data_IF_220497481265
#
_entry.id   IF_220497481265
#
_cell.length_a   1.000
_cell.length_b   1.000
_cell.length_c   1.000
_cell.angle_alpha   90.00
_cell.angle_beta   90.00
_cell.angle_gamma   90.00
#
_symmetry.space_group_name_H-M   'P 1'
#
loop_
_entity.id
_entity.type
_entity.pdbx_description
1 polymer ?
#
# COMPACT_ATOMS: atom_id res chain seq x y z
N UNK A 1 -28.34 8.84 -0.94
CA UNK A 1 -27.90 7.48 -0.58
C UNK A 1 -27.38 6.16 -1.06
N UNK A 2 -26.06 6.37 -0.62
CA UNK A 2 -25.22 5.26 -1.55
C UNK A 2 -25.69 4.15 -1.17
N UNK A 3 -25.69 3.55 -2.42
CA UNK A 3 -26.00 1.91 -2.76
C UNK A 3 -24.53 1.39 -2.72
N UNK A 4 -24.08 1.28 -1.52
CA UNK A 4 -22.95 0.47 -1.41
C UNK A 4 -23.18 -0.93 -1.75
N UNK A 5 -21.59 -1.30 -2.94
CA UNK A 5 -22.37 -2.49 -3.40
C UNK A 5 -21.84 -3.68 -2.58
N UNK A 6 -22.04 -5.08 -2.05
CA UNK A 6 -22.00 -6.11 -1.55
C UNK A 6 -20.08 -5.98 -1.39
N UNK A 7 -19.24 -6.10 -2.40
CA UNK A 7 -17.62 -5.93 -2.78
C UNK A 7 -17.34 -4.65 -1.74
N UNK A 8 -18.34 -3.44 -1.89
CA UNK A 8 -17.43 -2.45 -0.96
C UNK A 8 -17.62 -2.95 0.59
N UNK A 9 -19.23 -2.94 0.72
CA UNK A 9 -19.08 -3.51 2.63
C UNK A 9 -18.71 -4.74 2.73
N UNK A 10 -18.44 -5.67 2.23
CA UNK A 10 -17.24 -6.60 2.27
C UNK A 10 -15.66 -6.10 2.91
N UNK A 11 -15.35 -5.01 1.72
CA UNK A 11 -14.22 -4.26 1.82
C UNK A 11 -14.08 -3.67 3.42
N UNK A 12 -14.93 -2.87 3.39
CA UNK A 12 -15.53 -1.78 4.85
C UNK A 12 -15.39 -2.32 5.86
N UNK A 13 -15.25 -3.68 5.97
CA UNK A 13 -15.69 -4.24 7.26
C UNK A 13 -13.80 -5.07 7.73
N UNK A 14 -13.40 -4.65 6.90
CA UNK A 14 -11.41 -4.70 7.27
C UNK A 14 -10.81 -3.60 7.23
N UNK A 15 -10.87 -3.34 9.20
CA UNK A 15 -9.78 -2.53 9.64
C UNK A 15 -8.21 -2.30 9.05
N UNK A 16 -7.56 -1.61 9.64
CA UNK A 16 -6.26 -1.54 9.32
C UNK A 16 -5.30 -2.80 9.83
N UNK A 17 -5.82 -3.75 10.78
CA UNK A 17 -5.27 -5.01 11.40
C UNK A 17 -5.65 -6.06 11.03
N UNK A 18 -6.79 -5.81 10.15
CA UNK A 18 -7.20 -7.12 9.46
C UNK A 18 -6.54 -6.95 7.82
N UNK A 19 -6.24 -6.03 7.38
CA UNK A 19 -5.41 -5.51 6.49
C UNK A 19 -3.53 -5.99 6.42
N UNK A 20 -3.78 -5.29 8.00
CA UNK A 20 -1.83 -5.50 7.92
C UNK A 20 -1.97 -7.33 8.00
N UNK A 21 -2.64 -7.93 8.66
CA UNK A 21 -2.62 -9.48 8.89
C UNK A 21 -3.08 -10.28 7.65
N UNK A 22 -3.45 -9.96 6.40
CA UNK A 22 -3.95 -10.29 5.43
C UNK A 22 -2.30 -10.08 4.63
N UNK A 23 -2.11 -8.67 4.78
CA UNK A 23 -0.49 -8.57 3.60
C UNK A 23 0.48 -9.20 4.50
N UNK A 24 0.80 -9.95 5.50
CA UNK A 24 1.41 -10.75 6.16
C UNK A 24 1.08 -12.46 5.49
N UNK A 25 0.26 -12.31 5.20
CA UNK A 25 -0.41 -13.77 4.94
C UNK A 25 0.28 -14.20 3.22
N UNK A 26 -0.26 -12.66 2.71
CA UNK A 26 -0.20 -12.78 1.43
C UNK A 26 1.97 -12.45 0.77
N UNK A 27 2.42 -12.04 1.57
CA UNK A 27 3.76 -11.84 1.38
C UNK A 27 4.45 -12.99 0.40
N UNK A 28 4.37 -14.02 1.05
CA UNK A 28 5.13 -15.46 0.96
C UNK A 28 4.71 -15.74 -0.74
N UNK A 29 3.13 -15.22 -0.96
CA UNK A 29 2.62 -15.95 -2.47
C UNK A 29 3.12 -14.27 -3.48
N UNK A 30 3.57 -13.27 -3.05
CA UNK A 30 3.96 -12.59 -3.93
C UNK A 30 5.45 -12.38 -4.43
N UNK A 31 5.15 -12.90 -5.77
CA UNK A 31 6.85 -12.73 -6.14
C UNK A 31 7.95 -11.65 -5.78
N UNK A 32 8.97 -12.49 -5.70
CA UNK A 32 9.95 -11.29 -5.12
C UNK A 32 10.42 -9.97 -5.79
N UNK A 33 9.74 -9.68 -6.74
CA UNK A 33 10.16 -8.61 -8.21
C UNK A 33 8.89 -7.50 -7.50
N UNK A 34 7.60 -7.96 -6.56
CA UNK A 34 6.83 -6.94 -6.15
C UNK A 34 6.60 -7.16 -4.54
N UNK A 35 7.17 -8.00 -4.13
CA UNK A 35 7.33 -8.13 -2.36
C UNK A 35 7.13 -6.74 -1.93
N UNK A 36 8.46 -5.96 -2.02
CA UNK A 36 8.96 -4.95 -1.38
C UNK A 36 7.84 -3.65 -1.98
N UNK A 37 8.29 -3.92 -3.23
CA UNK A 37 6.62 -2.93 -4.16
C UNK A 37 5.31 -2.81 -3.34
N UNK A 38 4.49 -4.20 -3.37
CA UNK A 38 3.66 -4.09 -2.11
C UNK A 38 3.82 -3.18 -1.40
N UNK A 39 4.60 -3.60 -0.43
CA UNK A 39 4.80 -2.77 1.01
C UNK A 39 4.65 -1.51 0.78
N UNK A 40 5.96 -1.08 -0.02
CA UNK A 40 5.60 0.45 -0.37
C UNK A 40 4.55 1.12 -0.57
N UNK A 41 3.78 0.18 -1.77
CA UNK A 41 2.60 1.05 -2.03
C UNK A 41 1.16 1.05 -0.69
N UNK A 42 0.94 0.65 0.06
CA UNK A 42 0.39 0.31 1.26
C UNK A 42 0.96 1.23 1.93
N UNK A 43 2.62 1.38 2.30
CA UNK A 43 3.02 2.56 3.28
C UNK A 43 2.73 3.99 3.17
N UNK A 44 2.69 3.92 1.44
CA UNK A 44 2.09 5.50 0.65
C UNK A 44 0.38 5.40 0.75
N UNK A 45 -0.14 4.35 0.72
CA UNK A 45 -1.50 4.92 0.63
C UNK A 45 -2.37 4.00 2.25
N UNK A 46 -1.96 4.51 3.43
CA UNK A 46 -2.27 3.86 4.24
C UNK A 46 -3.65 4.39 4.94
N UNK A 47 -4.47 3.19 4.96
CA UNK A 47 -6.00 3.20 4.99
C UNK A 47 -6.47 4.11 6.30
N UNK A 48 -5.50 4.05 7.46
CA UNK A 48 -5.86 5.20 8.86
C UNK A 48 -6.31 6.26 8.58
N UNK A 49 -5.01 6.83 7.54
CA UNK A 49 -4.91 8.13 6.97
C UNK A 49 -5.84 8.68 5.98
N UNK A 50 -6.53 8.03 5.23
CA UNK A 50 -7.48 7.42 4.31
C UNK A 50 -9.12 7.78 5.10
N UNK A 51 -9.45 7.17 6.30
CA UNK A 51 -10.37 6.86 7.02
C UNK A 51 -10.46 8.45 7.66
N UNK A 52 -9.45 8.98 8.42
CA UNK A 52 -9.30 9.87 9.21
C UNK A 52 -9.47 11.31 8.43
N UNK A 53 -9.29 11.18 6.97
CA UNK A 53 -9.74 12.40 5.98
C UNK A 53 -11.11 12.36 5.33
N UNK A 54 -11.58 11.26 5.48
CA UNK A 54 -13.30 11.07 5.10
C UNK A 54 -13.97 11.28 5.92
N UNK A 55 -13.53 11.01 7.42
CA UNK A 55 -14.30 11.03 8.49
C UNK A 55 -14.28 12.45 9.18
N UNK A 56 -13.54 13.13 8.84
CA UNK A 56 -13.28 15.04 9.30
C UNK A 56 -14.26 15.65 9.13
N UNK A 57 -14.57 16.33 9.97
CA UNK A 57 -15.86 17.58 8.97
C UNK A 57 -15.01 18.55 8.83
N UNK A 58 -13.80 18.83 8.77
CA UNK A 58 -13.16 20.16 7.58
C UNK A 58 -11.76 19.29 7.06
N UNK A 59 -12.13 18.26 5.84
CA UNK A 59 -10.82 17.52 5.66
C UNK A 59 -10.00 18.76 4.71
N UNK A 60 -9.95 19.81 4.42
CA UNK A 60 -8.65 20.42 4.41
C UNK A 60 -7.86 21.26 5.53
N UNK A 61 -8.50 21.50 6.46
CA UNK A 61 -8.39 21.85 8.02
C UNK A 61 -7.36 20.52 8.21
N UNK A 62 -7.58 19.52 8.19
CA UNK A 62 -7.35 18.51 9.15
C UNK A 62 -5.66 17.95 8.25
N UNK A 63 -6.26 18.59 6.56
CA UNK A 63 -4.72 18.16 5.62
C UNK A 63 -3.60 19.07 5.93
N UNK A 64 -4.14 20.28 6.25
CA UNK A 64 -3.13 21.42 6.35
C UNK A 64 -2.34 21.28 7.51
N UNK A 65 -3.45 20.75 9.09
CA UNK A 65 -2.43 20.20 9.96
C UNK A 65 -1.73 19.13 10.54
N UNK A 66 -2.12 18.34 9.45
CA UNK A 66 -0.94 16.82 9.11
C UNK A 66 -0.01 17.32 8.11
N UNK A 67 0.31 18.22 7.79
CA UNK A 67 1.12 18.84 6.69
C UNK A 67 1.35 18.10 5.28
N UNK A 68 -0.13 17.71 4.76
CA UNK A 68 -0.07 17.01 4.00
C UNK A 68 -0.05 17.94 2.21
N UNK A 69 1.49 17.52 1.84
CA UNK A 69 1.77 18.21 0.70
C UNK A 69 1.69 16.93 -0.65
N UNK A 70 1.43 17.72 -2.10
CA UNK A 70 1.42 17.03 -3.73
C UNK A 70 0.32 16.07 -3.26
N UNK A 71 -0.40 15.04 -3.96
CA UNK A 71 -1.25 14.63 -4.51
C UNK A 71 -1.40 12.82 -3.48
N UNK A 72 -2.23 12.80 -2.48
CA UNK A 72 -2.36 11.75 -1.31
C UNK A 72 -3.95 11.41 -2.02
N UNK A 73 -4.58 11.69 -2.83
CA UNK A 73 -5.75 11.29 -3.29
C UNK A 73 -5.66 10.17 -4.17
N UNK A 74 -5.70 8.75 -3.72
CA UNK A 74 -5.96 7.76 -4.07
C UNK A 74 -6.16 7.84 -5.83
N UNK A 75 -7.36 8.25 -5.22
CA UNK A 75 -8.83 8.29 -6.27
C UNK A 75 -8.19 9.15 -7.84
N UNK A 76 -7.33 10.33 -7.47
CA UNK A 76 -6.90 11.10 -8.82
C UNK A 76 -5.67 10.05 -9.59
N UNK A 77 -5.54 8.81 -8.75
CA UNK A 77 -3.95 8.32 -8.93
C UNK A 77 -3.95 6.32 -9.23
N UNK A 78 -5.36 6.53 -9.72
CA UNK A 78 -5.98 5.04 -9.63
C UNK A 78 -5.12 3.63 -10.99
N UNK A 79 -4.55 4.52 -12.09
CA UNK A 79 -4.12 3.64 -13.03
C UNK A 79 -2.37 4.10 -12.63
N UNK A 80 -2.17 4.83 -11.52
CA UNK A 80 -0.84 5.66 -11.68
C UNK A 80 0.32 4.93 -10.67
N UNK A 81 -0.73 4.54 -9.34
CA UNK A 81 -0.06 4.68 -7.81
C UNK A 81 0.69 3.33 -7.97
N UNK A 82 0.39 2.46 -8.66
CA UNK A 82 1.39 1.46 -8.70
C UNK A 82 2.71 0.62 -9.90
N UNK A 83 2.53 1.89 -10.10
CA UNK A 83 2.97 2.01 -11.74
C UNK A 83 4.43 1.83 -11.17
N UNK A 84 4.99 1.44 -9.91
CA UNK A 84 6.90 0.64 -9.96
C UNK A 84 6.33 -0.64 -9.56
N UNK A 85 5.16 -1.07 -9.58
CA UNK A 85 5.23 -2.72 -9.36
C UNK A 85 5.45 -3.44 -10.91
N UNK A 86 6.08 -4.34 -11.02
CA UNK A 86 6.15 -5.36 -11.88
C UNK A 86 4.63 -5.44 -12.48
N UNK A 87 3.74 -5.86 -11.58
CA UNK A 87 2.55 -6.75 -11.76
C UNK A 87 1.32 -5.09 -12.66
N UNK A 88 1.68 -3.97 -12.40
CA UNK A 88 1.35 -2.74 -13.41
C UNK A 88 1.23 -3.16 -14.53
N UNK A 89 1.95 -4.20 -15.15
CA UNK A 89 1.84 -4.74 -16.69
C UNK A 89 0.25 -5.63 -17.02
N UNK A 90 -0.49 -6.16 -16.02
CA UNK A 90 -1.56 -6.77 -15.51
C UNK A 90 -2.50 -5.76 -14.83
N UNK A 91 -2.53 -4.85 -15.11
CA UNK A 91 -3.22 -3.74 -14.24
C UNK A 91 -4.95 -3.82 -14.99
N UNK A 92 -5.09 -3.71 -16.77
CA UNK A 92 -5.87 -3.67 -16.86
C UNK A 92 -6.97 -5.12 -16.75
N UNK A 93 -6.03 -6.46 -16.91
CA UNK A 93 -6.43 -7.39 -16.39
C UNK A 93 -7.44 -7.67 -15.25
N UNK A 94 -6.57 -7.32 -14.06
CA UNK A 94 -6.69 -7.32 -12.45
C UNK A 94 -7.91 -6.34 -12.55
N UNK A 95 -7.62 -5.59 -13.13
CA UNK A 95 -9.24 -4.05 -13.00
C UNK A 95 -10.59 -4.98 -13.52
N UNK A 96 -10.67 -5.32 -14.79
CA UNK A 96 -11.62 -6.25 -15.28
C UNK A 96 -12.16 -7.36 -14.36
N UNK A 97 -10.99 -8.22 -14.06
CA UNK A 97 -11.35 -9.09 -12.85
C UNK A 97 -12.58 -8.23 -11.76
N UNK A 98 -11.78 -7.53 -10.83
CA UNK A 98 -11.88 -6.95 -9.74
C UNK A 98 -13.77 -6.89 -10.21
N UNK A 99 -13.97 -5.54 -11.32
CA UNK A 99 -15.21 -5.36 -11.43
C UNK A 99 -16.22 -6.32 -11.68
N UNK A 100 -15.83 -7.67 -12.80
CA UNK A 100 -16.44 -8.40 -12.77
C UNK A 100 -17.21 -9.47 -11.49
N UNK A 101 -15.73 -9.19 -10.29
CA UNK A 101 -16.32 -9.98 -8.90
C UNK A 101 -17.10 -9.29 -8.27
N UNK A 102 -16.87 -7.39 -8.43
CA UNK A 102 -17.86 -6.93 -8.14
C UNK A 102 -19.56 -6.89 -8.40
N UNK A 103 -19.64 -7.24 -9.73
CA UNK A 103 -21.03 -7.21 -10.59
C UNK A 103 -21.64 -8.44 -9.89
N UNK A 104 -21.02 -9.62 -10.04
CA UNK A 104 -21.15 -10.84 -9.53
C UNK A 104 -21.69 -10.58 -8.22
N UNK A 105 -21.27 -10.03 -7.37
CA UNK A 105 -21.10 -9.67 -5.75
C UNK A 105 -22.71 -9.31 -5.36
N UNK A 106 -23.24 -8.81 -6.82
CA UNK A 106 -24.54 -7.76 -6.38
C UNK A 106 -25.56 -8.63 -7.03
N UNK A 107 -25.56 -9.51 -7.47
CA UNK A 107 -26.54 -10.59 -8.35
C UNK A 107 -26.86 -11.51 -7.01
N UNK A 108 -25.78 -11.83 -5.94
CA UNK A 108 -25.98 -12.47 -5.31
C UNK A 108 -27.56 -12.42 -4.13
N UNK A 109 -27.45 -10.80 -4.09
CA UNK A 109 -28.86 -10.66 -3.33
C UNK A 109 -30.09 -10.01 -4.13
N UNK A 110 -30.57 -10.47 -4.62
CA UNK A 110 -31.82 -10.22 -5.86
C UNK A 110 -32.44 -11.47 -6.49
N UNK A 111 -33.28 -12.09 -5.78
CA UNK A 111 -33.98 -12.95 -6.51
C UNK A 111 -33.83 -13.84 -6.87
N UNK A 112 -34.19 -15.22 -7.19
CA UNK A 112 -35.10 -16.53 -7.72
C UNK A 112 -35.00 -17.94 -8.29
N UNK A 113 -35.31 -18.48 -8.15
CA UNK A 113 -35.12 -19.77 -8.98
C UNK A 113 -35.37 -21.26 -9.04
N UNK A 114 -35.95 -21.72 -7.67
CA UNK A 114 -35.88 -23.11 -7.46
C UNK A 114 -37.08 -24.06 -8.61
N UNK A 115 -36.79 -24.22 -9.84
CA UNK A 115 -37.48 -24.71 -10.72
C UNK A 115 -37.37 -26.13 -10.52
N UNK A 116 -38.05 -27.12 -10.19
CA UNK A 116 -38.13 -28.38 -10.59
C UNK A 116 -37.71 -29.47 -9.58
N UNK A 117 -38.31 -30.77 -9.19
CA UNK A 117 -39.67 -31.76 -9.28
C UNK A 117 -39.44 -32.12 -8.64
N UNK A 118 -40.70 -32.93 -7.87
CA UNK A 118 -40.65 -34.02 -6.94
C UNK A 118 -41.58 -34.17 -6.15
N UNK A 119 -42.95 -34.30 -6.33
CA UNK A 119 -43.98 -35.13 -5.60
C UNK A 119 -44.11 -36.51 -5.43
N UNK A 120 -44.28 -36.74 -3.60
CA UNK A 120 -45.15 -37.65 -3.21
C UNK A 120 -45.09 -37.21 -1.65
N UNK A 121 -46.71 -37.86 -1.90
CA UNK A 121 -47.56 -37.58 -0.60
C UNK A 121 -47.28 -38.68 0.42
N UNK A 122 -47.09 -38.08 1.24
CA UNK A 122 -47.55 -39.07 2.52
C UNK A 122 -47.61 -38.42 4.12
N UNK A 123 -48.66 -38.69 4.82
CA UNK A 123 -48.94 -38.14 6.27
C UNK A 123 -48.50 -37.80 7.25
N UNK A 124 -49.01 -36.74 8.30
CA UNK A 124 -48.23 -36.11 9.00
C UNK A 124 -47.71 -37.26 10.26
N UNK A 125 -46.71 -36.70 11.40
CA UNK A 125 -47.02 -37.24 12.65
C UNK A 125 -46.06 -36.29 13.49
N UNK A 126 -46.72 -35.71 14.65
CA UNK A 126 -46.01 -34.16 15.62
C UNK A 126 -44.70 -34.79 16.33
N UNK A 127 -44.01 -34.29 16.57
CA UNK A 127 -43.14 -34.14 17.70
C UNK A 127 -41.75 -34.53 17.74
N UNK A 128 -40.89 -33.69 17.19
CA UNK A 128 -39.36 -34.38 17.72
C UNK A 128 -38.64 -33.02 17.55
N UNK A 129 -38.42 -31.85 18.57
CA UNK A 129 -37.44 -30.98 18.62
C UNK A 129 -36.11 -31.31 18.08
N UNK A 130 -35.43 -30.99 16.73
CA UNK A 130 -34.46 -31.28 16.69
C UNK A 130 -33.82 -29.40 16.43
N UNK A 131 -32.29 -29.23 16.48
CA UNK A 131 -31.99 -28.29 16.83
C UNK A 131 -31.79 -27.43 15.55
N UNK A 132 -31.84 -26.24 16.38
CA UNK A 132 -31.87 -24.58 15.07
C UNK A 132 -30.38 -24.89 14.07
N UNK A 133 -30.18 -25.48 13.53
CA UNK A 133 -29.32 -25.41 12.49
C UNK A 133 -30.05 -25.34 11.04
N UNK A 134 -29.93 -24.61 10.01
CA UNK A 134 -28.45 -24.53 9.26
C UNK A 134 -29.01 -23.34 8.45
N UNK A 135 -28.71 -21.63 8.95
CA UNK A 135 -28.66 -20.31 7.83
C UNK A 135 -27.27 -19.68 8.25
N UNK A 136 -25.79 -20.37 8.22
CA UNK A 136 -24.74 -19.42 8.70
C UNK A 136 -23.87 -20.24 7.67
N UNK A 137 -24.35 -20.31 6.20
CA UNK A 137 -23.39 -21.03 4.84
C UNK A 137 -23.84 -19.88 4.03
N UNK A 138 -23.33 -18.98 4.04
CA UNK A 138 -22.52 -18.03 2.81
C UNK A 138 -22.02 -16.93 3.49
N UNK A 139 -20.95 -16.43 3.29
CA UNK A 139 -19.86 -15.92 4.10
C UNK A 139 -19.28 -16.24 4.80
N UNK A 140 -18.13 -16.62 4.57
CA UNK A 140 -16.96 -15.74 3.93
C UNK A 140 -15.68 -16.26 3.56
N UNK A 141 -15.17 -16.34 2.56
CA UNK A 141 -13.15 -16.74 2.34
C UNK A 141 -12.96 -15.41 2.95
N UNK A 142 -11.73 -15.49 3.47
CA UNK A 142 -10.89 -14.58 4.06
C UNK A 142 -10.11 -13.36 3.01
N UNK A 143 -10.48 -12.14 3.46
CA UNK A 143 -9.59 -11.05 2.60
C UNK A 143 -8.15 -12.18 1.60
N UNK A 144 -7.39 -12.50 2.22
CA UNK A 144 -6.56 -12.90 2.24
C UNK A 144 -6.55 -13.95 0.84
N UNK A 145 -7.54 -14.68 0.83
CA UNK A 145 -8.36 -16.03 0.23
C UNK A 145 -8.74 -15.29 -1.35
N UNK A 146 -9.96 -14.25 -0.62
CA UNK A 146 -10.73 -13.61 -2.18
C UNK A 146 -9.46 -13.36 -2.98
N UNK A 147 -8.55 -12.97 -2.51
CA UNK A 147 -7.03 -11.46 -2.94
C UNK A 147 -6.68 -12.81 -4.03
N UNK A 148 -6.38 -14.33 -3.54
CA UNK A 148 -5.55 -15.19 -4.20
C UNK A 148 -6.00 -15.73 -5.28
N UNK A 149 -7.80 -15.87 -4.81
CA UNK A 149 -8.69 -16.48 -5.61
C UNK A 149 -8.83 -15.43 -7.08
N UNK A 150 -8.87 -14.65 -6.99
CA UNK A 150 -8.86 -13.76 -7.93
C UNK A 150 -7.35 -13.71 -8.71
N UNK A 151 -6.10 -13.48 -7.83
CA UNK A 151 -5.20 -13.60 -8.97
C UNK A 151 -4.86 -14.61 -9.55
N UNK A 152 -4.94 -16.09 -9.12
CA UNK A 152 -5.02 -17.21 -9.46
C UNK A 152 -6.06 -17.17 -10.79
N UNK A 153 -7.30 -16.86 -10.77
CA UNK A 153 -8.50 -16.52 -12.08
C UNK A 153 -7.89 -16.03 -12.92
N UNK A 154 -7.09 -14.58 -12.74
CA UNK A 154 -6.33 -13.67 -13.88
C UNK A 154 -5.16 -14.32 -14.29
N UNK A 155 -4.23 -15.59 -13.49
CA UNK A 155 -3.09 -16.22 -14.05
C UNK A 155 -3.37 -16.81 -14.64
N UNK A 156 -4.32 -17.68 -14.58
CA UNK A 156 -4.91 -18.90 -15.60
C UNK A 156 -5.68 -18.27 -16.65
N UNK A 157 -6.00 -17.10 -16.81
CA UNK A 157 -6.67 -16.78 -18.57
C UNK A 157 -5.07 -16.36 -18.80
N UNK A 158 -4.56 -14.87 -18.41
CA UNK A 158 -3.12 -14.54 -18.76
C UNK A 158 -2.08 -15.51 -18.89
N UNK A 159 -2.14 -17.05 -18.55
CA UNK A 159 -0.96 -17.63 -18.31
C UNK A 159 -0.02 -16.92 -18.27
N UNK A 160 0.13 -16.85 -16.58
CA UNK A 160 1.38 -16.44 -15.94
C UNK A 160 1.15 -16.59 -14.81
N UNK A 161 2.28 -16.26 -14.25
CA UNK A 161 2.38 -16.93 -12.66
C UNK A 161 1.94 -15.99 -11.74
N UNK A 162 0.82 -16.74 -10.95
CA UNK A 162 -0.45 -16.14 -10.12
C UNK A 162 1.09 -15.65 -8.79
N UNK A 163 2.01 -15.83 -8.98
CA UNK A 163 2.59 -15.20 -7.83
C UNK A 163 3.02 -13.25 -8.58
N UNK A 164 3.44 -13.22 -9.60
CA UNK A 164 2.93 -11.66 -10.45
C UNK A 164 1.94 -11.53 -10.35
N UNK A 165 0.90 -12.17 -9.70
CA UNK A 165 -0.40 -10.95 -9.98
C UNK A 165 -0.73 -10.93 -8.10
N UNK A 166 -0.23 -11.28 -7.31
CA UNK A 166 -0.97 -11.28 -5.85
C UNK A 166 -0.87 -9.94 -5.65
N UNK A 167 0.19 -9.75 -5.52
CA UNK A 167 0.64 -8.26 -5.18
C UNK A 167 -0.48 -7.09 -5.48
N UNK A 168 -0.68 -7.00 -7.05
CA UNK A 168 -0.95 -6.05 -7.96
C UNK A 168 -2.64 -5.91 -7.44
N UNK A 169 -3.17 -7.47 -7.11
CA UNK A 169 -4.55 -7.85 -6.86
C UNK A 169 -4.76 -6.85 -5.12
N UNK A 170 -4.24 -7.40 -4.50
CA UNK A 170 -4.17 -6.89 -3.18
C UNK A 170 -4.18 -4.93 -3.12
N UNK A 171 -3.30 -4.88 -4.37
CA UNK A 171 -3.36 -3.10 -4.08
C UNK A 171 -4.43 -2.92 -5.30
N UNK A 172 -5.48 -3.88 -6.38
CA UNK A 172 -6.53 -3.31 -6.81
C UNK A 172 -7.68 -3.41 -5.65
N UNK A 173 -7.83 -4.13 -4.51
CA UNK A 173 -8.96 -4.64 -3.60
C UNK A 173 -8.89 -3.24 -2.47
N UNK A 174 -7.44 -2.72 -1.95
CA UNK A 174 -7.10 -1.25 -1.09
C UNK A 174 -7.63 -0.45 -1.69
N UNK A 175 -7.62 0.20 -3.69
CA UNK A 175 -7.66 0.78 -4.56
C UNK A 175 -9.32 1.12 -4.34
N UNK A 176 -9.80 -0.46 -4.23
CA UNK A 176 -11.38 0.20 -4.36
C UNK A 176 -12.03 0.58 -3.03
N UNK A 177 -11.37 0.04 -2.03
CA UNK A 177 -11.31 0.57 -0.24
C UNK A 177 -11.38 2.06 -0.16
N UNK A 178 -10.56 2.60 -0.71
CA UNK A 178 -10.11 4.05 -0.42
C UNK A 178 -10.79 4.47 -1.41
N UNK A 179 -10.60 4.79 -3.23
CA UNK A 179 -11.10 5.74 -4.35
C UNK A 179 -13.17 5.15 -4.40
N UNK A 180 -13.43 4.37 -4.03
CA UNK A 180 -14.88 3.45 -4.15
C UNK A 180 -14.84 2.82 -5.52
N UNK A 181 -15.54 1.80 -5.98
CA UNK A 181 -15.73 1.08 -6.62
C UNK A 181 -16.27 1.83 -7.88
N UNK A 182 -17.00 2.67 -8.20
CA UNK A 182 -17.72 3.79 -9.22
C UNK A 182 -16.23 4.60 -9.78
N UNK A 183 -15.26 5.50 -8.30
CA UNK A 183 -13.95 5.78 -9.47
C UNK A 183 -13.46 4.68 -9.79
N UNK A 184 -13.25 3.24 -9.11
CA UNK A 184 -12.46 2.26 -10.02
C UNK A 184 -12.71 1.79 -11.44
N UNK A 185 -14.16 2.16 -11.49
CA UNK A 185 -14.61 1.31 -12.94
C UNK A 185 -14.71 2.89 -13.82
N UNK A 186 -14.66 4.01 -13.47
CA UNK A 186 -14.22 4.93 -14.24
C UNK A 186 -13.32 5.17 -14.58
N UNK A 187 -11.57 4.75 -13.79
CA UNK A 187 -10.70 5.10 -14.10
C UNK A 187 -10.35 4.02 -15.72
N UNK A 188 -9.36 4.60 -16.54
CA UNK A 188 -9.29 3.81 -18.00
C UNK A 188 -8.84 2.84 -18.07
N UNK A 189 -8.11 2.38 -16.69
CA UNK A 189 -6.83 0.50 -16.62
C UNK A 189 -5.91 1.00 -17.30
N UNK A 190 -5.32 1.89 -17.50
CA UNK A 190 -4.53 2.21 -18.13
C UNK A 190 -2.95 1.93 -17.62
N UNK A 191 -2.04 1.13 -19.28
CA UNK A 191 -0.50 0.94 -18.67
C UNK A 191 0.46 1.92 -18.88
N UNK A 192 1.05 2.80 -17.76
CA UNK A 192 2.38 3.58 -18.50
C UNK A 192 3.44 2.82 -18.75
N UNK A 193 4.11 1.71 -19.51
CA UNK A 193 5.27 1.51 -19.60
C UNK A 193 6.16 2.30 -20.64
N UNK A 194 7.80 2.40 -20.37
CA UNK A 194 8.19 2.73 -21.47
C UNK A 194 8.06 1.38 -22.27
N UNK A 195 8.32 1.37 -23.68
CA UNK A 195 8.07 0.10 -24.44
C UNK A 195 9.36 -0.76 -24.70
N UNK A 196 10.47 -0.22 -24.01
CA UNK A 196 11.72 -0.84 -23.78
C UNK A 196 11.90 -1.56 -22.07
N UNK A 197 11.16 -1.00 -21.33
CA UNK A 197 10.80 -1.75 -20.11
C UNK A 197 9.89 -3.01 -20.02
N UNK A 198 8.80 -2.48 -20.76
CA UNK A 198 7.55 -3.34 -20.82
C UNK A 198 7.80 -4.60 -21.30
N UNK A 199 9.00 -5.02 -22.09
CA UNK A 199 9.95 -6.53 -22.49
C UNK A 199 10.38 -6.82 -21.39
N UNK A 200 10.75 -6.54 -20.35
CA UNK A 200 11.40 -7.06 -19.01
C UNK A 200 11.04 -8.37 -18.28
N UNK A 201 11.91 -9.08 -18.60
CA UNK A 201 10.89 -10.20 -17.25
C UNK A 201 11.23 -9.90 -15.94
N UNK A 202 10.73 -10.67 -14.84
CA UNK A 202 10.95 -10.28 -13.71
C UNK A 202 12.08 -10.52 -12.93
N UNK A 203 13.25 -11.50 -13.37
CA UNK A 203 14.67 -11.96 -13.16
C UNK A 203 15.20 -10.43 -13.61
N UNK A 204 15.21 -10.02 -14.85
CA UNK A 204 15.68 -9.05 -15.86
C UNK A 204 15.89 -7.85 -14.72
N UNK A 205 14.55 -7.76 -13.83
CA UNK A 205 14.62 -6.36 -13.02
C UNK A 205 14.89 -6.66 -11.99
N UNK A 206 15.13 -7.51 -11.21
CA UNK A 206 15.59 -7.86 -9.71
C UNK A 206 17.12 -8.10 -10.22
N UNK A 207 17.82 -8.35 -11.38
CA UNK A 207 19.19 -8.67 -11.40
C UNK A 207 19.56 -7.07 -11.96
N UNK A 208 18.78 -6.17 -12.26
CA UNK A 208 19.04 -4.57 -12.72
C UNK A 208 19.35 -4.11 -10.90
N UNK A 209 18.27 -4.38 -10.22
CA UNK A 209 18.27 -3.69 -8.84
C UNK A 209 19.35 -4.47 -8.05
N UNK A 210 20.19 -5.31 -8.57
CA UNK A 210 21.42 -6.29 -7.54
C UNK A 210 22.38 -5.70 -8.33
N UNK A 211 22.51 -5.13 -9.51
CA UNK A 211 23.99 -4.54 -10.11
C UNK A 211 24.08 -3.44 -9.63
N UNK A 212 25.51 -3.27 -9.35
CA UNK A 212 26.20 -1.90 -9.23
C UNK A 212 26.76 -1.49 -9.71
N UNK A 213 27.26 -0.20 -9.98
CA UNK A 213 28.44 0.21 -11.36
C UNK A 213 29.61 0.06 -11.09
N UNK A 214 29.69 0.21 -12.72
CA UNK A 214 31.51 -1.20 -12.57
C UNK A 214 32.38 0.63 -12.15
N UNK A 215 33.21 0.34 -11.31
CA UNK A 215 33.84 1.45 -11.32
C UNK A 215 35.31 1.78 -12.20
N UNK A 216 35.38 1.40 -13.40
CA UNK A 216 36.58 1.31 -14.11
C UNK A 216 37.16 -0.49 -14.00
N UNK A 217 38.55 -0.30 -14.73
CA UNK A 217 38.96 -2.02 -15.05
C UNK A 217 39.60 -2.08 -14.03
N UNK A 218 40.27 -1.49 -13.14
CA UNK A 218 40.69 -1.63 -11.88
C UNK A 218 40.37 -1.13 -10.57
N UNK A 219 38.45 -1.26 -11.26
CA UNK A 219 37.85 -0.47 -9.78
C UNK A 219 38.10 -1.06 -8.35
N UNK A 220 37.94 -1.68 -8.19
CA UNK A 220 38.80 -2.93 -7.13
C UNK A 220 39.74 -2.47 -5.95
N UNK A 221 40.60 -1.71 -6.76
CA UNK A 221 41.59 -0.99 -6.25
C UNK A 221 41.21 0.34 -6.12
N UNK A 222 40.30 1.17 -6.08
CA UNK A 222 39.81 2.65 -5.94
C UNK A 222 38.73 2.31 -4.80
N UNK A 223 39.50 2.85 -3.66
CA UNK A 223 39.27 3.22 -2.47
C UNK A 223 38.25 4.88 -2.08
N UNK A 224 38.78 5.50 -3.04
CA UNK A 224 38.22 7.07 -3.53
C UNK A 224 37.21 7.16 -4.47
N UNK A 225 36.18 8.40 -4.29
CA UNK A 225 35.40 8.67 -5.59
C UNK A 225 34.55 7.57 -6.27
N UNK A 226 33.89 6.44 -5.10
CA UNK A 226 33.48 5.84 -6.21
C UNK A 226 31.90 6.23 -5.78
N UNK A 227 31.26 5.99 -7.10
CA UNK A 227 29.71 6.67 -7.41
C UNK A 227 29.18 5.36 -7.55
N UNK A 228 27.77 5.97 -7.64
CA UNK A 228 26.54 5.34 -7.49
C UNK A 228 25.14 5.16 -8.45
N UNK A 229 24.57 4.64 -8.97
CA UNK A 229 23.37 5.37 -9.90
C UNK A 229 22.34 4.79 -8.27
N UNK A 230 21.44 5.80 -8.49
CA UNK A 230 20.45 5.93 -7.68
C UNK A 230 19.33 5.76 -9.26
N UNK A 231 18.22 5.07 -8.96
CA UNK A 231 16.66 4.99 -10.07
C UNK A 231 15.85 5.15 -9.28
N UNK A 232 14.85 6.25 -9.74
CA UNK A 232 14.36 6.48 -8.72
C UNK A 232 12.78 6.20 -9.17
N UNK A 233 12.72 5.93 -10.64
CA UNK A 233 11.48 5.12 -11.48
C UNK A 233 12.44 4.50 -12.37
N UNK A 234 12.13 2.97 -11.95
CA UNK A 234 12.75 1.54 -12.97
C UNK A 234 11.43 1.61 -14.74
N UNK A 235 10.90 2.40 -15.10
CA UNK A 235 9.97 2.26 -16.69
C UNK A 235 10.64 3.73 -16.95
N UNK A 236 11.46 5.00 -16.86
CA UNK A 236 12.13 5.68 -17.39
C UNK A 236 13.67 5.49 -17.07
N UNK A 237 13.89 5.29 -18.47
CA UNK A 237 16.31 5.54 -18.23
C UNK A 237 16.48 6.66 -18.11
N UNK A 238 16.16 8.01 -18.30
CA UNK A 238 16.54 9.07 -17.41
C UNK A 238 15.78 9.05 -16.08
N UNK A 239 15.47 8.23 -15.57
CA UNK A 239 15.51 8.64 -14.05
C UNK A 239 15.70 8.32 -12.97
N UNK A 240 17.11 8.36 -13.52
CA UNK A 240 18.44 8.05 -12.46
C UNK A 240 19.17 8.80 -12.13
N UNK A 241 20.29 9.48 -10.96
CA UNK A 241 21.39 10.31 -10.67
C UNK A 241 22.47 9.03 -10.14
N UNK A 242 23.52 10.16 -9.99
CA UNK A 242 24.85 9.84 -9.32
C UNK A 242 24.66 10.42 -7.63
N UNK A 243 25.54 9.65 -6.83
CA UNK A 243 25.87 10.11 -5.76
C UNK A 243 27.32 9.16 -5.41
N UNK A 244 27.88 10.27 -4.01
CA UNK A 244 29.23 9.69 -4.05
C UNK A 244 28.57 8.23 -2.87
N UNK A 245 29.63 7.29 -2.71
CA UNK A 245 30.15 6.33 -1.71
C UNK A 245 29.35 7.37 -0.02
N UNK A 246 29.02 6.22 0.54
CA UNK A 246 28.16 6.90 1.48
C UNK A 246 28.01 8.48 1.66
N UNK A 247 27.15 8.96 0.74
CA UNK A 247 26.59 10.17 0.65
C UNK A 247 25.31 9.44 0.97
N UNK A 248 23.96 10.22 1.72
CA UNK A 248 23.08 9.92 1.39
C UNK A 248 22.00 10.07 0.10
N UNK A 249 21.17 9.89 0.24
CA UNK A 249 19.91 9.54 -1.03
C UNK A 249 19.57 11.01 -1.62
N UNK A 250 19.32 11.94 -0.46
CA UNK A 250 18.73 13.13 -0.24
C UNK A 250 20.04 14.11 -1.36
N UNK A 251 21.38 14.27 -0.85
CA UNK A 251 22.62 15.04 -1.37
C UNK A 251 22.61 14.80 -3.03
N UNK A 252 22.61 13.32 -2.61
CA UNK A 252 22.74 12.93 -4.59
C UNK A 252 21.89 13.46 -5.08
N UNK A 253 20.11 13.22 -5.10
CA UNK A 253 19.31 13.84 -5.80
C UNK A 253 19.58 15.74 -6.17
N UNK A 254 19.71 16.53 -5.00
CA UNK A 254 20.54 17.32 -5.33
C UNK A 254 21.14 18.20 -6.48
N UNK A 255 21.94 16.97 -6.43
CA UNK A 255 23.41 17.29 -7.61
C UNK A 255 22.56 17.19 -9.29
N UNK A 256 21.64 16.67 -9.33
CA UNK A 256 20.97 16.61 -10.17
C UNK A 256 19.81 17.68 -10.74
N UNK A 257 20.39 18.24 -11.75
CA UNK A 257 19.91 19.55 -12.47
C UNK A 257 19.63 19.46 -13.98
N UNK A 258 19.11 18.18 -14.18
CA UNK A 258 18.87 17.45 -15.30
C UNK A 258 17.48 18.14 -16.42
N UNK A 259 16.26 18.65 -15.23
CA UNK A 259 15.05 18.64 -15.25
C UNK A 259 14.99 20.30 -14.29
N UNK A 260 13.90 21.57 -14.43
CA UNK A 260 13.53 21.87 -13.22
C UNK A 260 11.97 21.09 -12.74
N UNK A 261 13.29 20.72 -11.68
CA UNK A 261 12.22 19.55 -10.93
C UNK A 261 11.24 20.46 -9.92
N UNK A 262 11.50 21.63 -10.04
CA UNK A 262 10.11 22.08 -9.09
C UNK A 262 8.57 22.35 -10.08
N UNK A 263 9.03 22.62 -11.65
CA UNK A 263 8.00 22.88 -12.22
C UNK A 263 7.38 21.38 -12.20
N UNK A 264 7.83 20.43 -11.96
CA UNK A 264 7.17 19.06 -11.95
C UNK A 264 6.38 18.34 -10.76
N UNK A 265 6.95 19.10 -9.70
CA UNK A 265 6.32 19.17 -8.72
C UNK A 265 6.92 20.07 -7.30
N UNK A 266 6.00 21.15 -6.89
CA UNK A 266 6.80 22.14 -6.39
C UNK A 266 7.34 21.65 -4.67
N UNK A 267 7.25 20.34 -4.56
CA UNK A 267 7.97 19.47 -3.35
C UNK A 267 9.38 19.29 -3.70
N UNK A 268 9.95 19.68 -4.88
CA UNK A 268 11.60 18.91 -5.52
C UNK A 268 11.91 20.73 -5.74
N UNK A 269 12.23 20.86 -4.87
CA UNK A 269 12.88 22.04 -4.44
C UNK A 269 14.40 22.31 -5.38
N UNK A 270 15.05 20.81 -5.07
CA UNK A 270 16.90 20.66 -5.04
C UNK A 270 17.01 19.85 -6.34
N UNK A 271 15.79 18.68 -6.69
CA UNK A 271 15.94 17.52 -7.44
C UNK A 271 14.89 16.49 -7.58
N UNK A 272 15.10 15.46 -7.80
CA UNK A 272 13.94 14.92 -8.06
C UNK A 272 13.33 14.31 -6.65
N UNK A 273 13.72 14.51 -5.53
CA UNK A 273 13.45 13.84 -4.35
C UNK A 273 13.09 15.24 -3.77
N UNK A 274 11.67 15.28 -3.08
CA UNK A 274 11.57 16.53 -1.87
C UNK A 274 12.20 16.33 -0.66
N UNK A 275 12.92 17.73 -0.64
CA UNK A 275 13.87 17.52 0.60
C UNK A 275 13.56 19.58 0.99
N UNK A 276 12.77 19.59 2.23
CA UNK A 276 12.84 20.79 3.34
C UNK A 276 14.20 20.93 4.36
N UNK A 277 14.29 19.61 5.22
CA UNK A 277 15.37 20.06 6.16
C UNK A 277 16.77 19.44 6.52
N UNK A 278 16.81 18.17 5.42
CA UNK A 278 18.24 17.41 5.04
C UNK A 278 18.77 16.96 6.65
N UNK A 279 17.74 16.80 7.72
CA UNK A 279 17.88 16.56 9.68
C UNK A 279 16.73 15.44 9.96
N UNK A 280 16.08 15.06 9.23
CA UNK A 280 15.29 14.07 9.61
C UNK A 280 13.80 14.85 10.74
N UNK A 281 13.65 16.19 10.27
CA UNK A 281 13.07 16.90 10.98
C UNK A 281 11.56 17.09 10.23
N UNK A 282 11.54 17.32 8.59
CA UNK A 282 10.28 17.39 8.23
C UNK A 282 9.48 16.22 7.29
N UNK A 283 10.05 14.88 7.64
CA UNK A 283 9.26 14.08 6.95
C UNK A 283 9.49 13.86 5.25
N UNK A 284 9.33 15.31 4.45
CA UNK A 284 8.86 15.60 2.63
C UNK A 284 10.26 14.59 2.47
N UNK A 285 11.05 14.05 2.80
CA UNK A 285 11.95 13.22 1.86
C UNK A 285 11.85 11.58 1.90
N UNK A 286 11.09 11.59 2.39
CA UNK A 286 10.11 9.64 2.02
C UNK A 286 10.50 9.11 0.92
N UNK A 287 11.38 7.58 1.05
CA UNK A 287 10.81 6.97 -0.13
C UNK A 287 11.04 5.84 -0.05
N UNK A 288 10.50 5.33 -0.84
CA UNK A 288 10.43 3.36 -0.28
C UNK A 288 11.64 2.49 -1.55
N UNK A 289 12.46 1.38 -0.98
CA UNK A 289 13.39 0.88 -1.48
C UNK A 289 13.18 -0.25 -2.13
N UNK A 290 12.57 0.01 -3.58
CA UNK A 290 12.85 -1.24 -4.47
C UNK A 290 13.66 -2.42 -4.53
N UNK A 291 15.16 -1.92 -4.30
CA UNK A 291 16.15 -2.63 -4.42
C UNK A 291 17.52 -2.26 -4.03
N UNK A 292 18.17 -2.81 -3.62
CA UNK A 292 19.85 -2.65 -2.59
C UNK A 292 19.38 -2.02 -1.62
N UNK A 293 18.54 -2.37 -0.86
CA UNK A 293 18.23 -1.92 0.03
C UNK A 293 19.66 -2.48 1.80
N UNK A 294 20.40 -3.99 1.46
CA UNK A 294 21.15 -4.13 2.04
C UNK A 294 22.68 -3.12 1.87
N UNK A 295 22.85 -2.24 0.32
CA UNK A 295 23.63 -1.61 -0.07
C UNK A 295 23.27 -0.13 0.84
N UNK A 296 22.02 0.25 1.47
CA UNK A 296 22.15 1.53 2.64
C UNK A 296 22.47 0.78 4.34
N UNK A 297 23.25 2.12 4.73
CA UNK A 297 23.46 2.14 5.73
C UNK A 297 22.02 1.79 6.52
N UNK A 298 22.42 1.29 8.00
CA UNK A 298 21.17 0.84 8.79
C UNK A 298 20.66 1.97 9.32
N UNK A 299 19.41 2.07 9.81
CA UNK A 299 18.55 3.36 10.24
C UNK A 299 19.33 3.55 11.34
N UNK A 300 19.64 4.91 11.17
CA UNK A 300 20.03 5.35 12.78
C UNK A 300 18.75 5.99 13.93
N UNK A 301 18.73 6.01 15.59
CA UNK A 301 18.27 6.06 16.37
C UNK A 301 17.52 7.33 15.38
N UNK A 302 17.83 8.88 14.94
CA UNK A 302 16.94 9.64 14.78
C UNK A 302 16.12 9.74 13.61
N UNK A 303 16.46 8.45 12.49
CA UNK A 303 15.32 8.69 11.49
C UNK A 303 14.72 7.76 11.86
N UNK A 304 14.38 6.44 12.83
CA UNK A 304 13.84 5.38 13.09
C UNK A 304 12.80 6.04 14.36
N UNK A 305 12.72 6.81 15.41
CA UNK A 305 12.27 7.70 15.72
C UNK A 305 11.37 8.61 15.42
N UNK A 306 12.03 9.30 14.14
CA UNK A 306 11.41 10.17 13.54
C UNK A 306 9.97 9.60 12.36
N UNK A 307 10.65 8.69 11.66
CA UNK A 307 9.56 8.02 10.51
C UNK A 307 8.64 7.84 11.38
N UNK A 308 8.74 7.27 12.07
CA UNK A 308 7.33 6.30 13.15
C UNK A 308 6.72 7.82 13.53
N UNK A 309 7.16 8.99 13.89
CA UNK A 309 6.52 9.84 14.46
C UNK A 309 5.70 10.47 12.94
N UNK A 310 6.04 10.57 11.98
CA UNK A 310 5.42 11.07 10.83
C UNK A 310 4.57 10.33 10.44
N UNK A 311 4.56 8.79 10.56
CA UNK A 311 3.60 7.99 10.70
C UNK A 311 3.99 7.25 8.66
N UNK A 312 5.15 6.94 8.45
CA UNK A 312 5.36 6.24 7.32
C UNK A 312 5.51 5.01 7.40
N UNK A 313 6.54 4.34 8.60
CA UNK A 313 5.97 2.68 9.06
C UNK A 313 6.74 2.75 10.65
N UNK A 314 6.30 1.64 10.92
CA UNK A 314 6.84 1.49 12.75
C UNK A 314 7.41 -0.15 12.61
N UNK A 315 8.61 0.16 12.29
CA UNK A 315 9.07 -1.17 12.13
C UNK A 315 10.43 -1.23 12.69
N UNK A 316 11.03 -2.08 13.71
CA UNK A 316 12.64 -2.46 13.72
C UNK A 316 13.54 -3.15 13.26
N UNK A 317 12.89 -3.07 12.02
CA UNK A 317 13.74 -3.62 10.91
C UNK A 317 15.07 -2.85 10.66
N UNK A 318 16.29 -2.74 10.47
CA UNK A 318 17.83 -2.01 10.30
C UNK A 318 17.48 -1.82 8.53
N UNK A 319 17.10 -2.27 7.52
CA UNK A 319 16.95 -2.02 6.45
C UNK A 319 15.35 -1.59 5.98
N UNK A 320 14.40 -1.23 6.30
CA UNK A 320 13.47 -1.06 5.92
C UNK A 320 12.96 -0.66 4.81
N UNK A 321 12.14 -1.25 4.09
CA UNK A 321 11.50 -0.67 2.97
C UNK A 321 11.09 0.70 2.57
N UNK A 322 10.84 1.63 3.43
CA UNK A 322 10.60 2.94 3.72
C UNK A 322 11.32 3.38 4.33
N UNK A 323 12.34 4.75 4.06
CA UNK A 323 13.58 5.64 4.52
C UNK A 323 13.45 6.73 4.24
N UNK A 324 14.06 7.85 4.64
CA UNK A 324 14.75 9.18 5.08
C UNK A 324 15.50 8.93 4.60
N UNK A 325 15.34 9.79 3.10
CA UNK A 325 16.47 9.74 2.01
C UNK A 325 17.24 10.82 2.30
N UNK A 326 17.49 11.58 2.99
CA UNK A 326 18.18 12.40 3.66
C UNK A 326 19.33 11.87 4.88
N UNK A 327 19.06 10.20 5.35
CA UNK A 327 19.81 9.55 6.52
C UNK A 327 19.90 8.38 5.80
N UNK A 328 19.68 8.15 4.73
CA UNK A 328 19.80 6.61 4.18
C UNK A 328 21.29 7.10 3.11
N UNK A 329 21.92 6.51 3.58
CA UNK A 329 23.60 6.88 2.80
C UNK A 329 23.96 4.93 2.37
N UNK A 330 24.20 5.63 0.95
CA UNK A 330 24.37 4.19 -0.37
C UNK A 330 26.01 4.55 -0.08
N UNK A 331 26.38 2.60 -0.36
CA UNK A 331 27.30 2.01 -0.69
C UNK A 331 27.39 1.15 -1.85
N UNK A 332 26.27 1.82 -2.79
CA UNK A 332 26.44 0.80 -3.57
C UNK A 332 25.17 1.36 -4.52
N UNK A 333 24.33 0.82 -5.92
CA UNK A 333 23.54 1.51 -6.29
C UNK A 333 22.31 1.00 -6.02
N UNK A 334 21.26 1.93 -5.39
CA UNK A 334 20.06 1.44 -5.02
C UNK A 334 19.07 1.71 -6.39
N UNK A 335 17.60 1.50 -5.75
CA UNK A 335 16.11 1.24 -6.76
C UNK A 335 15.28 1.92 -5.36
N UNK A 336 14.81 3.35 -6.08
CA UNK A 336 14.22 4.00 -4.76
C UNK A 336 12.56 4.39 -6.10
N UNK A 337 11.90 4.73 -4.76
CA UNK A 337 10.25 4.76 -5.60
C UNK A 337 9.74 6.25 -4.75
N UNK A 338 9.59 7.32 -5.55
CA UNK A 338 9.19 9.06 -4.79
C UNK A 338 7.90 9.18 -4.47
N UNK A 339 7.00 9.12 -3.11
CA UNK A 339 5.94 9.16 -2.98
C UNK A 339 5.42 10.49 -3.77
N UNK A 340 4.08 9.95 -4.70
CA UNK A 340 3.04 11.57 -4.97
C UNK A 340 2.93 12.66 -3.86
N UNK A 341 3.29 12.58 -2.72
CA UNK A 341 2.54 13.30 -1.80
C UNK A 341 3.50 13.26 -0.39
N UNK A 342 3.37 13.63 0.67
CA UNK A 342 4.16 13.68 2.03
C UNK A 342 3.34 14.78 2.91
N UNK A 343 3.37 14.15 4.17
CA UNK A 343 2.76 14.75 5.43
C UNK A 343 3.31 13.95 7.06
N UNK A 344 2.64 14.82 8.01
CA UNK A 344 3.17 14.49 9.59
C UNK A 344 2.07 13.57 10.01
N UNK A 345 1.78 12.37 9.99
CA UNK A 345 0.15 12.18 10.44
C UNK A 345 0.70 11.18 11.68
N UNK A 346 1.44 10.35 11.72
CA UNK A 346 1.79 9.27 13.05
C UNK A 346 1.09 9.88 14.48
N UNK A 347 1.56 10.94 14.92
CA UNK A 347 1.27 11.74 16.04
C UNK A 347 -0.41 11.31 16.20
N UNK A 348 -1.45 12.01 15.20
CA UNK A 348 -2.40 12.05 14.73
C UNK A 348 -3.20 10.59 15.04
N UNK A 349 -2.84 9.95 14.39
CA UNK A 349 -3.54 8.47 13.83
C UNK A 349 -3.05 7.90 15.81
N UNK A 350 -1.65 7.95 16.16
CA UNK A 350 -1.87 7.07 17.52
C UNK A 350 -2.71 8.16 18.63
N UNK A 351 -3.14 9.22 18.60
CA UNK A 351 -3.90 9.96 19.40
C UNK A 351 -5.39 9.55 19.34
N UNK A 352 -6.15 9.46 18.44
CA UNK A 352 -7.28 8.32 17.54
C UNK A 352 -7.63 7.05 18.13
N UNK A 353 -6.68 5.72 18.11
CA UNK A 353 -5.99 4.88 18.67
C UNK A 353 -6.10 4.58 20.49
N UNK A 354 -5.81 5.61 20.71
CA UNK A 354 -5.53 5.80 22.79
C UNK A 354 -6.99 6.49 22.53
N UNK A 355 -7.52 7.31 22.07
CA UNK A 355 -8.82 7.95 22.38
C UNK A 355 -10.16 6.69 21.97
N UNK A 356 -10.04 5.60 21.30
CA UNK A 356 -11.06 4.79 20.96
C UNK A 356 -10.76 3.30 22.47
N UNK A 357 -9.22 3.11 22.71
CA UNK A 357 -8.75 2.28 23.80
C UNK A 357 -9.20 2.85 25.30
N UNK A 358 -9.41 4.11 25.04
CA UNK A 358 -9.97 4.83 26.46
C UNK A 358 -11.23 4.77 26.81
N UNK A 359 -12.40 5.00 25.59
CA UNK A 359 -13.85 4.85 25.53
C UNK A 359 -14.70 3.58 25.51
N UNK A 360 -13.27 2.49 24.61
CA UNK A 360 -13.79 1.01 24.84
C UNK A 360 -13.44 1.02 27.00
N UNK A 361 -12.61 0.79 27.41
CA UNK A 361 -12.44 0.89 28.96
C UNK A 361 -13.24 1.32 29.43
N UNK A 362 -13.80 2.63 29.25
CA UNK A 362 -15.17 3.39 29.97
C UNK A 362 -16.28 2.53 30.14
N UNK A 363 -16.40 1.59 28.90
CA UNK A 363 -18.21 1.17 28.22
C UNK A 363 -17.70 -0.33 29.40
N UNK A 364 -16.83 -1.10 29.45
CA UNK A 364 -16.56 -1.97 30.01
C UNK A 364 -16.80 -2.02 31.79
N UNK A 365 -17.03 -0.63 32.27
CA UNK A 365 -16.97 -0.87 33.81
C UNK A 365 -17.99 0.32 33.89
N UNK A 366 -19.19 -0.15 33.62
CA UNK A 366 -20.66 0.86 34.07
C UNK A 366 -20.58 1.16 35.82
N UNK A 367 -20.11 2.02 36.25
CA UNK A 367 -20.14 2.83 37.96
C UNK A 367 -20.89 1.93 38.78
N UNK A 368 -20.18 0.96 39.01
CA UNK A 368 -20.67 0.47 40.30
C UNK A 368 -21.10 1.64 41.35
N UNK A 369 -22.55 1.19 41.69
CA UNK A 369 -23.42 1.67 42.66
C UNK A 369 -23.38 2.89 43.19
N UNK A 370 -24.09 3.68 43.53
CA UNK A 370 -24.26 4.99 44.60
C UNK A 370 -24.28 4.27 46.10
N UNK A 371 -22.89 4.57 46.86
CA UNK A 371 -23.02 4.58 48.11
C UNK A 371 -24.30 5.15 48.92
N UNK A 372 -24.57 4.34 49.43
CA UNK A 372 -25.87 4.71 50.16
C UNK A 372 -24.91 4.96 51.43
N UNK A 373 -25.36 6.61 51.71
CA UNK A 373 -25.41 7.34 52.76
C UNK A 373 -25.81 6.49 54.06
N UNK A 374 -25.54 6.31 55.46
CA UNK A 374 -25.99 5.80 55.98
C UNK A 374 -25.79 6.91 57.31
N UNK A 375 -27.44 7.99 57.31
CA UNK A 375 -27.52 8.65 58.33
C UNK A 375 -27.67 8.02 59.72
N UNK A 376 -26.55 8.69 60.85
CA UNK A 376 -26.75 8.29 62.33
C UNK A 376 -26.16 9.38 62.82
#
# INVERSE_FOLDING_TARGET
MNNETSFEIFLNHHDEEAWSATLATLQRSIHEVDRNATQIWFAFYPLPLYRALEQADDRAKLAAQLLLLGDYELKNQIDTSHRFLYGHRFWPEVKKAIEQHADQSTEGGVGCGVSGVGTSVLHPTPNTQHPISSQTKVYATSLADQILELARAVAEESKVDESLLVGITAVAFMTVQQAGLLAFKRAPGAVKIDRKHAKKSPEQVLRERAKDDSQGLLGFLRTVNKQWTVTWDENDSRANYKLRELQDLAWGAASDQSRDWKAIDPRRVEGPIPVECRSASCGTCWVGVLGGAEKLADVGAREGKKIKEFGYIDTAEPKPVIRLACQAQAQGAVSIVIPPWNGQFGKYLRSLKEGDDQSLRAVSHPESEPKTETIQ
#
